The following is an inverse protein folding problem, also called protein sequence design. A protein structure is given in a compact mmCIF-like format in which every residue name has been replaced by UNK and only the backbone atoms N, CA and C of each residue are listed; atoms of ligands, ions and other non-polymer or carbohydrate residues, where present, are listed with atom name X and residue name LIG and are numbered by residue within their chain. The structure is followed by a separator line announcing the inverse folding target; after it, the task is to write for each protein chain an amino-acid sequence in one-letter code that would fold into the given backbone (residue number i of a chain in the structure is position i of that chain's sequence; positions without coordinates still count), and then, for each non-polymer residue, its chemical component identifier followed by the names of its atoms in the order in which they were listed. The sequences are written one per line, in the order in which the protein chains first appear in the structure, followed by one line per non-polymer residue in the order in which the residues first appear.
data_IF_210726179362
#
_entry.id   IF_210726179362
#
_cell.length_a   1.000
_cell.length_b   1.000
_cell.length_c   1.000
_cell.angle_alpha   90.00
_cell.angle_beta   90.00
_cell.angle_gamma   90.00
#
_symmetry.space_group_name_H-M   'P 1'
#
loop_
_entity.id
_entity.type
_entity.pdbx_description
1 polymer ?
#
# COMPACT_ATOMS: atom_id res chain seq x y z
N UNK A 1 -62.48 -19.47 -57.83
CA UNK A 1 -62.46 -18.25 -57.16
C UNK A 1 -63.36 -18.13 -55.88
N UNK A 2 -61.79 -17.61 -54.81
CA UNK A 2 -62.90 -16.62 -53.97
C UNK A 2 -63.69 -17.42 -53.05
N UNK A 3 -63.24 -18.36 -51.81
CA UNK A 3 -62.47 -17.55 -50.60
C UNK A 3 -63.76 -17.45 -49.39
N UNK A 4 -63.65 -18.27 -48.87
CA UNK A 4 -64.94 -18.06 -47.30
C UNK A 4 -64.33 -17.26 -46.24
N UNK A 5 -65.25 -16.92 -45.81
CA UNK A 5 -65.00 -15.96 -44.33
C UNK A 5 -65.23 -16.99 -43.24
N UNK A 6 -64.56 -16.29 -42.23
CA UNK A 6 -65.11 -16.31 -41.02
C UNK A 6 -64.10 -17.13 -39.57
N UNK A 7 -63.27 -16.26 -38.94
CA UNK A 7 -63.78 -15.92 -37.96
C UNK A 7 -62.73 -17.02 -36.61
N UNK A 8 -62.22 -16.16 -35.73
CA UNK A 8 -61.96 -16.59 -34.03
C UNK A 8 -60.46 -16.49 -33.89
N UNK A 9 -60.14 -15.40 -33.12
CA UNK A 9 -59.39 -15.31 -31.57
C UNK A 9 -57.94 -15.35 -32.18
N UNK A 10 -57.31 -14.15 -31.61
CA UNK A 10 -56.10 -14.20 -30.47
C UNK A 10 -55.02 -12.86 -30.81
N UNK A 11 -54.88 -12.54 -30.03
CA UNK A 11 -53.83 -11.25 -29.21
C UNK A 11 -52.66 -10.75 -30.59
N UNK A 12 -52.10 -9.94 -31.01
CA UNK A 12 -51.00 -9.35 -32.05
C UNK A 12 -50.25 -9.18 -30.97
N UNK A 13 -48.77 -10.16 -30.78
CA UNK A 13 -47.74 -9.72 -31.07
C UNK A 13 -46.56 -8.62 -31.58
N UNK A 14 -45.90 -8.22 -30.63
CA UNK A 14 -44.79 -7.42 -30.60
C UNK A 14 -44.37 -7.05 -32.19
N UNK A 15 -44.17 -5.61 -32.36
CA UNK A 15 -43.37 -4.66 -33.10
C UNK A 15 -43.31 -3.50 -32.38
N UNK A 16 -42.08 -2.83 -32.05
CA UNK A 16 -40.84 -2.69 -32.83
C UNK A 16 -40.23 -1.68 -31.76
N UNK A 17 -38.62 -1.60 -31.06
CA UNK A 17 -37.95 -0.73 -30.74
C UNK A 17 -37.81 0.55 -30.78
N UNK A 18 -37.71 2.16 -30.54
CA UNK A 18 -36.66 2.86 -30.70
C UNK A 18 -35.41 2.48 -30.02
N UNK A 19 -34.94 3.13 -30.99
CA UNK A 19 -33.23 3.15 -31.14
C UNK A 19 -32.74 3.76 -29.63
N UNK A 20 -31.26 3.08 -29.46
CA UNK A 20 -30.64 4.26 -27.86
C UNK A 20 -29.74 5.01 -28.86
N UNK A 21 -30.15 6.24 -28.66
CA UNK A 21 -29.29 7.62 -28.90
C UNK A 21 -29.38 8.65 -28.49
N UNK A 22 -29.78 8.87 -27.20
CA UNK A 22 -29.64 9.91 -26.76
C UNK A 22 -28.93 10.52 -25.13
N UNK A 23 -28.48 9.21 -24.84
CA UNK A 23 -27.31 9.41 -23.68
C UNK A 23 -25.42 9.33 -24.24
N UNK A 24 -25.33 10.29 -24.89
CA UNK A 24 -23.83 10.15 -25.30
C UNK A 24 -23.12 12.01 -24.73
N UNK A 25 -23.67 12.70 -23.52
CA UNK A 25 -23.36 13.65 -23.54
C UNK A 25 -22.41 13.49 -22.09
N UNK A 26 -22.81 13.04 -20.89
CA UNK A 26 -21.60 12.43 -20.30
C UNK A 26 -20.81 11.92 -20.14
N UNK A 27 -20.05 12.86 -20.83
CA UNK A 27 -18.68 12.97 -20.86
C UNK A 27 -17.73 12.96 -19.23
N UNK A 28 -17.48 11.99 -18.85
CA UNK A 28 -17.00 11.57 -17.41
C UNK A 28 -15.94 13.01 -16.96
N UNK A 29 -16.60 13.63 -16.08
CA UNK A 29 -16.79 15.16 -15.68
C UNK A 29 -15.64 14.39 -14.29
N UNK A 30 -14.39 13.72 -14.41
CA UNK A 30 -14.15 12.97 -13.50
C UNK A 30 -13.05 14.84 -12.76
N UNK A 31 -12.78 15.31 -11.35
CA UNK A 31 -11.80 16.32 -11.27
C UNK A 31 -10.44 16.32 -11.32
N UNK A 32 -10.44 16.19 -12.47
CA UNK A 32 -8.63 16.79 -12.74
C UNK A 32 -8.70 18.21 -12.10
N UNK A 33 -7.87 17.95 -10.92
CA UNK A 33 -7.27 19.53 -10.26
C UNK A 33 -6.27 19.91 -11.95
N UNK A 34 -7.16 20.84 -12.34
CA UNK A 34 -6.38 21.56 -13.42
C UNK A 34 -5.55 22.87 -12.55
N UNK A 35 -4.49 22.63 -12.35
CA UNK A 35 -3.60 23.97 -12.04
C UNK A 35 -3.36 24.99 -12.96
N UNK A 36 -3.77 26.11 -12.30
CA UNK A 36 -3.47 27.16 -13.38
C UNK A 36 -2.30 28.07 -12.64
N UNK A 37 -1.35 27.70 -13.09
CA UNK A 37 0.08 28.20 -11.90
C UNK A 37 0.41 30.09 -12.73
N UNK A 38 -0.21 30.95 -12.03
CA UNK A 38 0.73 32.33 -12.08
C UNK A 38 2.12 32.04 -11.11
N UNK A 39 3.10 32.03 -11.83
CA UNK A 39 4.24 31.41 -10.80
C UNK A 39 4.83 33.29 -10.43
N UNK A 40 5.06 33.18 -9.31
CA UNK A 40 6.21 34.38 -8.65
C UNK A 40 6.31 34.24 -7.58
N UNK A 41 7.25 33.59 -6.74
CA UNK A 41 7.70 33.65 -5.39
C UNK A 41 8.86 32.62 -5.27
N UNK A 42 10.21 33.13 -4.81
CA UNK A 42 11.56 32.95 -5.06
C UNK A 42 11.75 31.20 -3.90
N UNK A 43 11.34 30.61 -4.32
CA UNK A 43 11.62 29.15 -3.22
C UNK A 43 12.70 28.73 -3.22
N UNK A 44 13.54 28.43 -2.19
CA UNK A 44 14.81 27.32 -2.21
C UNK A 44 14.81 26.19 -2.72
N UNK A 45 15.36 25.26 -3.51
CA UNK A 45 15.46 24.37 -4.17
C UNK A 45 14.89 23.35 -3.17
N UNK A 46 13.88 22.76 -3.65
CA UNK A 46 13.23 21.19 -3.20
C UNK A 46 14.48 20.55 -2.67
N UNK A 47 14.49 19.59 -1.64
CA UNK A 47 15.72 18.61 -1.35
C UNK A 47 15.64 17.68 -2.77
N UNK A 48 17.05 17.57 -3.01
CA UNK A 48 17.04 16.84 -4.32
C UNK A 48 16.72 15.33 -3.44
N UNK A 49 16.06 14.71 -4.11
CA UNK A 49 15.73 13.59 -4.21
C UNK A 49 17.25 12.57 -4.28
N UNK A 50 17.62 12.02 -3.56
CA UNK A 50 18.72 11.24 -3.95
C UNK A 50 18.40 9.91 -5.19
N UNK A 51 19.17 9.87 -5.98
CA UNK A 51 18.70 8.79 -7.08
C UNK A 51 19.15 7.20 -6.65
N UNK A 52 17.70 7.23 -5.87
CA UNK A 52 18.56 6.07 -5.27
C UNK A 52 18.09 4.93 -6.28
N UNK A 53 19.05 3.76 -6.53
CA UNK A 53 19.03 2.76 -7.47
C UNK A 53 18.69 1.18 -6.79
N UNK A 54 16.98 1.55 -6.86
CA UNK A 54 16.28 0.37 -6.22
C UNK A 54 16.42 -1.11 -6.78
N UNK A 55 16.89 -2.41 -6.18
CA UNK A 55 17.27 -3.46 -6.66
C UNK A 55 15.92 -4.27 -6.97
N UNK A 56 14.51 -4.22 -6.32
CA UNK A 56 13.72 -5.13 -6.28
C UNK A 56 13.19 -5.75 -8.11
N UNK A 57 12.97 -4.51 -8.61
CA UNK A 57 12.22 -4.88 -9.87
C UNK A 57 13.59 -5.29 -10.93
N UNK A 58 14.37 -4.98 -10.66
CA UNK A 58 15.98 -5.61 -11.95
C UNK A 58 16.21 -6.59 -11.35
N UNK A 59 16.13 -7.06 -10.01
CA UNK A 59 16.39 -8.35 -9.69
C UNK A 59 15.30 -9.22 -9.91
N UNK A 60 14.31 -8.84 -10.21
CA UNK A 60 12.41 -9.40 -10.34
C UNK A 60 12.39 -10.00 -12.05
N UNK A 61 12.88 -8.72 -13.29
CA UNK A 61 13.47 -8.82 -14.43
C UNK A 61 14.53 -9.72 -14.92
N UNK A 62 15.32 -9.21 -14.14
CA UNK A 62 16.88 -10.64 -14.38
C UNK A 62 16.16 -11.54 -14.44
N UNK A 63 15.46 -12.68 -13.50
CA UNK A 63 14.69 -13.77 -12.95
C UNK A 63 13.42 -14.41 -14.02
N UNK A 64 13.17 -13.10 -14.65
CA UNK A 64 12.22 -13.70 -15.87
C UNK A 64 11.34 -13.54 -15.13
N UNK A 65 10.62 -12.02 -13.76
CA UNK A 65 8.88 -11.78 -14.08
C UNK A 65 9.34 -10.52 -14.60
N UNK A 66 7.51 -10.42 -14.69
CA UNK A 66 7.55 -8.96 -15.69
C UNK A 66 7.24 -8.10 -14.78
N UNK A 67 8.19 -7.34 -14.54
CA UNK A 67 7.62 -6.05 -13.65
C UNK A 67 6.99 -4.72 -14.38
N UNK A 68 6.54 -4.70 -15.18
CA UNK A 68 6.10 -3.39 -16.20
C UNK A 68 4.75 -2.73 -15.27
N UNK A 69 3.98 -3.82 -15.05
CA UNK A 69 2.75 -3.07 -14.44
C UNK A 69 3.37 -2.20 -12.51
N UNK A 70 4.33 -3.44 -11.97
CA UNK A 70 4.99 -3.37 -10.87
C UNK A 70 5.32 -1.69 -10.60
N UNK A 71 6.22 -1.48 -11.74
CA UNK A 71 7.08 -0.46 -12.40
C UNK A 71 6.78 0.89 -12.40
N UNK A 72 4.67 0.82 -13.53
CA UNK A 72 3.88 1.72 -13.71
C UNK A 72 3.02 2.52 -12.54
N UNK A 73 3.08 1.27 -11.72
CA UNK A 73 2.57 1.74 -10.23
C UNK A 73 3.22 2.28 -9.62
N UNK A 74 4.45 2.30 -9.74
CA UNK A 74 5.78 2.91 -8.61
C UNK A 74 6.10 4.11 -9.19
N UNK A 75 5.77 4.45 -10.48
CA UNK A 75 6.18 5.43 -11.08
C UNK A 75 4.61 6.58 -10.74
N UNK A 76 3.54 5.92 -10.47
CA UNK A 76 2.29 6.69 -10.18
C UNK A 76 2.68 6.91 -9.00
N UNK A 77 2.83 6.00 -8.02
CA UNK A 77 3.13 6.54 -6.78
C UNK A 77 4.42 7.84 -6.14
N UNK A 78 5.19 7.73 -7.12
CA UNK A 78 6.49 8.61 -6.99
C UNK A 78 5.92 9.94 -7.64
N UNK A 79 5.11 9.89 -8.60
CA UNK A 79 4.28 11.24 -8.75
C UNK A 79 3.59 12.03 -7.96
N UNK A 80 2.67 11.48 -6.98
CA UNK A 80 2.17 11.45 -6.43
C UNK A 80 3.10 12.32 -5.10
N UNK A 81 3.92 11.39 -4.84
CA UNK A 81 5.06 12.15 -3.70
C UNK A 81 5.94 13.04 -4.08
N UNK A 82 5.63 13.91 -5.34
CA UNK A 82 6.39 14.83 -5.63
C UNK A 82 5.85 16.07 -5.93
N UNK A 83 4.59 15.71 -5.31
CA UNK A 83 4.09 16.99 -4.81
C UNK A 83 3.91 17.35 -3.55
N UNK A 84 4.86 16.49 -2.34
CA UNK A 84 4.89 16.78 -1.02
C UNK A 84 5.87 18.27 -0.82
N UNK A 85 5.93 18.96 -0.57
CA UNK A 85 6.59 20.07 -0.47
C UNK A 85 6.71 19.77 1.42
N UNK A 86 7.63 20.82 2.16
CA UNK A 86 7.43 20.37 3.91
C UNK A 86 6.11 21.13 4.27
N UNK A 87 5.67 21.52 3.83
CA UNK A 87 4.38 22.25 4.07
C UNK A 87 3.02 20.83 4.08
N UNK A 88 3.26 20.65 2.60
CA UNK A 88 1.99 19.34 2.55
C UNK A 88 1.84 17.97 3.00
N UNK A 89 2.77 17.91 3.60
CA UNK A 89 3.71 16.98 4.50
C UNK A 89 2.71 17.16 5.78
N UNK A 90 2.87 18.36 6.42
CA UNK A 90 2.12 18.41 7.54
C UNK A 90 0.68 18.68 7.72
N UNK A 91 0.45 19.27 6.40
CA UNK A 91 -1.12 19.16 6.05
C UNK A 91 -2.03 18.06 6.22
N UNK A 92 -3.36 18.33 7.47
CA UNK A 92 -4.03 17.28 7.71
C UNK A 92 -4.76 16.75 6.09
N UNK A 93 -4.71 15.56 6.43
CA UNK A 93 -5.35 14.74 5.30
C UNK A 93 -6.73 15.63 4.58
N UNK A 94 -7.77 15.65 5.47
CA UNK A 94 -8.68 15.95 4.86
C UNK A 94 -8.83 17.25 4.65
N UNK A 95 -7.33 18.43 4.36
CA UNK A 95 -7.90 19.87 4.08
C UNK A 95 -6.53 19.66 2.52
N UNK A 96 -5.61 18.89 2.51
CA UNK A 96 -4.40 18.57 1.87
C UNK A 96 -5.42 18.53 0.03
N UNK A 97 -5.01 19.29 -0.58
CA UNK A 97 -5.42 19.24 -2.49
C UNK A 97 -4.11 19.28 -3.45
N UNK A 98 -2.87 19.20 -2.94
CA UNK A 98 -1.85 18.94 -3.41
C UNK A 98 -1.95 17.84 -4.01
N UNK A 99 -2.10 16.53 -3.26
CA UNK A 99 -1.26 15.27 -3.40
C UNK A 99 -2.86 14.28 -3.83
N UNK A 100 -3.16 13.62 -4.23
CA UNK A 100 -4.02 12.61 -4.13
C UNK A 100 -4.18 11.24 -3.62
N UNK A 101 -4.07 11.29 -2.18
CA UNK A 101 -4.32 10.31 -1.07
C UNK A 101 -4.83 8.79 -1.59
N UNK A 102 -5.72 8.93 -2.39
CA UNK A 102 -6.68 7.80 -2.75
C UNK A 102 -5.98 6.93 -3.96
N UNK A 103 -5.41 7.58 -5.08
CA UNK A 103 -4.33 7.41 -5.57
C UNK A 103 -3.17 6.71 -5.48
N UNK A 104 -2.28 7.55 -4.47
CA UNK A 104 -1.44 7.02 -3.75
C UNK A 104 -1.37 5.54 -3.02
N UNK A 105 -2.27 5.86 -2.43
CA UNK A 105 -2.69 4.03 -1.72
C UNK A 105 -3.44 3.17 -2.97
N UNK A 106 -3.80 3.75 -4.00
CA UNK A 106 -4.21 2.51 -4.97
C UNK A 106 -2.64 2.29 -5.49
N UNK A 107 -1.51 3.02 -6.17
CA UNK A 107 -0.64 2.90 -6.57
C UNK A 107 0.42 1.69 -5.79
N UNK A 108 0.17 2.30 -4.01
CA UNK A 108 0.56 1.23 -3.72
C UNK A 108 -0.17 -0.02 -3.71
N UNK A 109 -1.23 -0.24 -3.82
CA UNK A 109 -2.27 -1.33 -4.20
C UNK A 109 -1.53 -2.33 -5.58
N UNK A 110 -1.40 -1.48 -6.19
CA UNK A 110 -0.92 -1.85 -7.74
C UNK A 110 0.16 -2.82 -7.75
N UNK A 111 1.26 -1.98 -7.50
CA UNK A 111 2.77 -2.15 -7.20
C UNK A 111 2.08 -3.88 -6.55
N UNK A 112 1.52 -4.11 -5.31
CA UNK A 112 1.90 -4.75 -4.65
C UNK A 112 0.93 -6.17 -5.46
N UNK A 113 -0.35 -5.49 -6.44
CA UNK A 113 -1.10 -6.89 -6.49
C UNK A 113 -0.41 -7.51 -7.74
N UNK A 114 0.66 -6.32 -8.52
CA UNK A 114 1.42 -7.01 -9.91
C UNK A 114 2.72 -7.86 -9.13
N UNK A 115 3.19 -7.76 -7.88
CA UNK A 115 4.00 -8.29 -7.48
C UNK A 115 3.56 -9.85 -6.73
N UNK A 116 2.62 -9.73 -6.10
CA UNK A 116 1.57 -10.57 -5.96
C UNK A 116 1.16 -11.85 -6.81
N UNK A 117 0.49 -11.43 -7.92
CA UNK A 117 -0.36 -11.70 -9.05
C UNK A 117 0.62 -12.01 -9.91
N UNK A 118 -0.17 -13.51 -10.60
CA UNK A 118 0.35 -13.98 -12.06
C UNK A 118 -0.12 -13.35 -13.01
N UNK A 119 -1.21 -12.81 -12.61
CA UNK A 119 -2.32 -11.73 -13.45
C UNK A 119 -1.12 -11.06 -14.48
N UNK A 120 -1.48 -11.06 -16.11
CA UNK A 120 -0.98 -10.06 -17.29
C UNK A 120 -1.71 -8.67 -17.03
N UNK A 121 -2.72 -8.88 -16.22
CA UNK A 121 -3.81 -7.39 -16.16
C UNK A 121 -2.87 -6.35 -14.77
N UNK A 122 -3.13 -5.35 -14.96
CA UNK A 122 -3.08 -4.39 -13.78
C UNK A 122 -4.37 -4.42 -12.85
N UNK A 123 -4.41 -3.91 -11.43
CA UNK A 123 -5.38 -3.14 -11.27
C UNK A 123 -6.31 -2.15 -11.72
N UNK A 124 -7.30 -2.46 -11.64
CA UNK A 124 -8.33 -1.18 -12.34
C UNK A 124 -8.26 -0.14 -11.42
N UNK A 125 -7.51 1.37 -12.10
CA UNK A 125 -7.29 2.10 -10.67
C UNK A 125 -8.65 3.26 -10.74
N UNK A 126 -8.95 3.21 -11.84
CA UNK A 126 -9.79 4.53 -11.91
C UNK A 126 -11.37 4.16 -11.34
N UNK A 127 -12.23 2.99 -11.31
CA UNK A 127 -13.10 1.95 -10.65
C UNK A 127 -13.05 2.49 -9.30
N UNK A 128 -11.65 2.24 -8.39
CA UNK A 128 -12.34 2.14 -7.01
C UNK A 128 -11.88 3.81 -6.74
N UNK A 129 -11.01 4.63 -7.47
CA UNK A 129 -11.45 6.46 -6.91
C UNK A 129 -13.13 6.74 -7.07
N UNK A 130 -13.43 5.81 -8.55
CA UNK A 130 -15.15 6.56 -8.71
C UNK A 130 -15.78 5.60 -7.55
N UNK A 131 -15.61 4.71 -6.97
CA UNK A 131 -16.09 4.50 -6.16
C UNK A 131 -16.22 5.33 -4.53
N UNK A 132 -15.71 6.02 -4.24
CA UNK A 132 -14.83 7.01 -3.70
C UNK A 132 -16.16 8.30 -3.57
N UNK A 133 -16.36 8.89 -5.06
CA UNK A 133 -17.41 9.39 -5.35
C UNK A 133 -18.88 9.39 -5.14
N UNK A 134 -19.13 8.01 -5.22
CA UNK A 134 -20.33 6.86 -5.24
C UNK A 134 -20.54 7.00 -3.85
N UNK A 135 -19.64 6.45 -2.77
CA UNK A 135 -19.42 7.14 -1.19
C UNK A 135 -20.36 8.29 -0.89
N UNK A 136 -19.63 8.89 -1.61
CA UNK A 136 -19.76 10.46 -1.05
C UNK A 136 -21.68 10.77 -1.67
N UNK A 137 -21.96 10.60 -3.00
CA UNK A 137 -23.25 10.62 -3.49
C UNK A 137 -24.23 9.51 -2.81
N UNK A 138 -23.64 8.63 -2.83
CA UNK A 138 -25.12 7.90 -1.22
C UNK A 138 -24.91 8.41 -0.19
N UNK A 139 -23.89 8.71 0.56
CA UNK A 139 -23.90 10.02 1.94
C UNK A 139 -25.16 11.06 1.97
N UNK A 140 -24.86 11.74 0.76
CA UNK A 140 -25.66 13.04 0.40
C UNK A 140 -27.25 12.68 -0.27
N UNK A 141 -27.62 11.29 -0.53
CA UNK A 141 -29.15 10.91 -0.89
C UNK A 141 -29.44 10.52 0.38
N UNK A 142 -28.93 9.94 1.19
CA UNK A 142 -29.41 9.33 2.56
C UNK A 142 -29.49 10.15 3.55
N UNK A 143 -28.99 11.18 3.88
CA UNK A 143 -28.76 12.08 5.14
C UNK A 143 -29.19 13.50 4.64
N UNK A 144 -30.00 13.87 5.07
CA UNK A 144 -30.74 14.84 5.29
C UNK A 144 -30.06 16.88 6.13
N UNK A 145 -29.00 15.65 6.79
CA UNK A 145 -28.41 17.00 7.96
C UNK A 145 -27.26 17.45 6.81
N UNK A 146 -27.73 17.99 5.83
CA UNK A 146 -26.27 18.39 5.33
C UNK A 146 -25.72 20.03 5.53
N UNK A 147 -26.82 20.60 6.21
CA UNK A 147 -26.28 21.94 6.60
C UNK A 147 -27.04 21.81 8.30
N UNK A 148 -26.09 20.95 9.46
CA UNK A 148 -26.63 20.88 10.29
C UNK A 148 -25.39 21.78 10.62
N UNK A 149 -25.23 21.36 12.17
CA UNK A 149 -23.89 22.15 13.23
C UNK A 149 -22.77 21.30 12.77
N UNK A 150 -21.38 21.48 12.61
CA UNK A 150 -20.15 20.77 12.20
C UNK A 150 -20.38 19.46 12.78
N UNK A 151 -20.11 19.51 14.47
CA UNK A 151 -20.28 18.05 15.04
C UNK A 151 -21.86 16.81 13.93
N UNK A 152 -22.83 17.70 13.94
CA UNK A 152 -23.95 16.53 13.83
C UNK A 152 -23.64 16.27 12.36
N UNK A 153 -23.09 17.21 11.31
CA UNK A 153 -22.80 16.64 10.16
C UNK A 153 -21.58 15.68 10.49
N UNK A 154 -20.17 15.44 11.10
CA UNK A 154 -19.89 14.74 11.61
C UNK A 154 -20.46 13.57 11.99
N UNK A 155 -20.84 13.39 12.93
CA UNK A 155 -21.43 12.16 13.62
C UNK A 155 -22.56 11.74 12.82
N UNK A 156 -23.09 12.37 11.73
CA UNK A 156 -23.97 11.61 10.65
C UNK A 156 -23.02 10.72 9.62
N UNK A 157 -21.80 11.57 9.07
CA UNK A 157 -20.62 11.12 8.62
C UNK A 157 -19.98 9.71 9.18
N UNK A 158 -19.54 9.76 10.45
CA UNK A 158 -19.07 8.56 11.03
C UNK A 158 -20.24 7.28 11.43
N UNK A 159 -21.86 7.93 11.52
CA UNK A 159 -22.58 6.67 11.33
C UNK A 159 -23.13 6.45 10.15
N UNK A 160 -22.63 6.97 9.11
CA UNK A 160 -23.02 6.43 7.51
C UNK A 160 -21.83 5.52 7.27
N UNK A 161 -20.50 5.78 7.30
CA UNK A 161 -19.22 5.06 7.43
C UNK A 161 -19.36 3.59 8.34
N UNK A 162 -19.69 3.22 9.44
CA UNK A 162 -19.62 2.49 10.53
C UNK A 162 -20.68 1.65 11.00
N UNK A 163 -21.73 2.30 10.93
CA UNK A 163 -23.23 2.23 11.42
C UNK A 163 -24.14 1.73 10.69
N UNK A 164 -24.26 2.72 10.15
CA UNK A 164 -26.03 2.11 8.73
C UNK A 164 -25.16 1.99 7.47
N UNK A 165 -25.85 1.25 6.83
CA UNK A 165 -26.10 0.35 5.10
C UNK A 165 -26.05 1.81 4.75
N UNK A 166 -25.14 2.40 3.37
CA UNK A 166 -26.15 2.96 2.60
C UNK A 166 -26.86 2.13 1.10
N UNK A 167 -28.35 1.49 1.66
CA UNK A 167 -29.23 0.79 1.14
C UNK A 167 -28.91 1.69 -0.20
N UNK A 168 -28.33 1.42 -1.34
CA UNK A 168 -28.33 1.07 -2.79
C UNK A 168 -27.54 0.15 -3.45
N UNK A 169 -27.59 -1.05 -3.28
CA UNK A 169 -26.81 -1.69 -3.92
C UNK A 169 -26.54 -0.93 -6.05
N UNK A 170 -25.27 -0.61 -6.86
CA UNK A 170 -25.37 -0.39 -7.94
C UNK A 170 -25.13 -1.97 -7.99
N UNK A 171 -25.48 -3.09 -8.95
CA UNK A 171 -24.67 -3.59 -10.35
C UNK A 171 -23.73 -2.91 -10.64
N UNK A 172 -22.62 -3.51 -9.85
CA UNK A 172 -21.38 -3.64 -10.68
C UNK A 172 -21.34 -3.67 -12.07
N UNK A 173 -20.95 -3.29 -13.19
CA UNK A 173 -21.24 -3.64 -14.65
C UNK A 173 -19.92 -5.01 -14.58
N UNK A 174 -20.28 -6.32 -15.42
CA UNK A 174 -19.60 -6.93 -15.51
C UNK A 174 -18.37 -7.05 -15.92
N UNK A 175 -17.29 -6.62 -14.79
CA UNK A 175 -15.70 -6.99 -15.80
C UNK A 175 -15.57 -8.76 -15.71
N UNK A 176 -15.53 -9.05 -16.79
CA UNK A 176 -15.20 -10.69 -17.11
C UNK A 176 -13.84 -11.12 -16.22
N UNK A 177 -13.58 -10.40 -15.01
CA UNK A 177 -12.93 -11.29 -14.07
C UNK A 177 -13.51 -12.15 -13.43
N UNK A 178 -13.69 -12.92 -12.64
CA UNK A 178 -14.00 -14.33 -11.54
C UNK A 178 -15.15 -14.01 -11.26
N UNK A 179 -15.99 -14.55 -11.13
CA UNK A 179 -16.86 -14.33 -10.14
C UNK A 179 -16.37 -14.34 -8.67
N UNK A 180 -17.13 -13.29 -8.21
CA UNK A 180 -16.93 -12.96 -6.52
C UNK A 180 -18.15 -12.59 -6.23
N UNK A 181 -18.94 -13.78 -5.54
CA UNK A 181 -19.78 -12.90 -4.90
C UNK A 181 -19.70 -12.50 -4.01
N UNK A 182 -20.49 -11.37 -4.25
CA UNK A 182 -20.14 -10.29 -3.03
C UNK A 182 -21.44 -10.82 -1.85
N UNK A 183 -20.53 -11.35 -0.50
CA UNK A 183 -21.23 -11.49 0.96
C UNK A 183 -21.94 -10.69 1.07
N UNK A 184 -23.44 -10.26 1.87
CA UNK A 184 -24.37 -9.26 2.14
C UNK A 184 -23.75 -9.72 3.46
N UNK A 185 -22.62 -8.64 3.96
CA UNK A 185 -22.24 -8.29 5.50
C UNK A 185 -23.88 -6.66 5.80
N UNK A 186 -24.78 -6.80 6.71
CA UNK A 186 -25.24 -5.96 7.08
C UNK A 186 -24.75 -4.29 8.00
N UNK A 187 -23.16 -4.42 7.54
CA UNK A 187 -22.50 -3.43 8.69
C UNK A 187 -21.99 -2.77 7.90
N UNK A 188 -21.58 -1.75 8.20
CA UNK A 188 -21.09 -0.46 7.54
C UNK A 188 -19.07 -0.89 7.08
N UNK A 189 -18.34 -0.03 7.13
CA UNK A 189 -17.05 -0.28 7.30
C UNK A 189 -16.83 -0.70 8.70
N UNK A 190 -15.91 -1.58 8.74
CA UNK A 190 -15.37 -1.83 9.94
C UNK A 190 -13.54 -2.13 10.12
N UNK A 191 -12.93 -1.99 11.38
CA UNK A 191 -11.54 -2.23 11.65
C UNK A 191 -11.81 -3.66 11.77
N UNK A 192 -10.52 -4.03 10.88
CA UNK A 192 -9.79 -4.96 11.02
C UNK A 192 -8.74 -4.93 11.87
N UNK A 193 -8.88 -6.40 12.98
CA UNK A 193 -7.77 -6.40 14.06
C UNK A 193 -6.44 -7.33 13.02
N UNK A 194 -5.17 -6.64 13.14
CA UNK A 194 -4.36 -6.78 11.87
C UNK A 194 -3.36 -8.06 12.42
N UNK A 195 -3.55 -9.03 13.26
CA UNK A 195 -3.06 -10.04 13.35
C UNK A 195 -3.21 -11.03 12.68
N UNK A 196 -3.83 -11.27 11.73
CA UNK A 196 -3.95 -12.50 10.67
C UNK A 196 -3.41 -12.41 9.58
N UNK A 197 -2.04 -12.92 9.06
CA UNK A 197 -1.59 -12.67 7.65
C UNK A 197 -2.13 -13.32 6.45
N UNK A 198 -3.32 -13.89 7.05
CA UNK A 198 -3.98 -14.96 6.06
C UNK A 198 -5.12 -13.76 5.07
N UNK A 199 -5.30 -12.38 5.42
CA UNK A 199 -5.84 -11.53 5.04
C UNK A 199 -5.42 -10.32 5.05
N UNK A 200 -4.60 -10.14 3.84
CA UNK A 200 -3.99 -8.42 3.69
C UNK A 200 -4.43 -7.63 3.18
N UNK A 201 -5.85 -7.98 3.22
CA UNK A 201 -7.42 -7.54 2.51
C UNK A 201 -7.47 -5.98 3.27
N UNK A 202 -7.52 -5.46 4.41
CA UNK A 202 -7.75 -4.46 4.88
C UNK A 202 -6.22 -3.14 4.52
N UNK A 203 -5.16 -3.44 4.69
CA UNK A 203 -4.06 -2.75 4.12
C UNK A 203 -4.06 -2.01 2.82
N UNK A 204 -5.29 -2.00 2.01
CA UNK A 204 -5.23 -2.03 1.01
C UNK A 204 -6.44 -1.24 0.27
N UNK A 205 -6.34 -0.40 0.13
CA UNK A 205 -7.36 0.52 -0.76
C UNK A 205 -9.09 -0.31 -1.22
N UNK A 206 -7.85 -0.95 -2.62
CA UNK A 206 -9.06 -1.43 -3.13
C UNK A 206 -10.08 -2.72 -2.37
N UNK A 207 -9.41 -3.40 -1.77
CA UNK A 207 -10.11 -4.23 -0.72
C UNK A 207 -10.92 -3.55 -0.01
N UNK A 208 -10.38 -2.72 0.74
CA UNK A 208 -11.15 -1.78 1.87
C UNK A 208 -12.79 -1.86 1.28
N UNK A 209 -12.41 -1.06 0.29
CA UNK A 209 -13.30 -0.74 -0.61
C UNK A 209 -14.66 -1.61 -0.61
N UNK A 210 -13.80 -2.98 -1.15
CA UNK A 210 -14.84 -4.41 -1.70
C UNK A 210 -15.61 -4.71 -0.71
N UNK A 211 -14.27 -4.51 0.31
CA UNK A 211 -14.65 -5.69 1.38
C UNK A 211 -15.34 -5.39 2.87
N UNK A 212 -15.07 -3.75 2.84
CA UNK A 212 -15.58 -3.11 3.86
C UNK A 212 -14.99 -3.27 5.18
N UNK A 213 -13.97 -3.73 5.08
CA UNK A 213 -12.78 -4.23 6.18
C UNK A 213 -11.62 -3.53 5.93
N UNK A 214 -11.12 -2.81 7.15
CA UNK A 214 -10.10 -1.94 6.96
C UNK A 214 -9.07 -1.33 7.98
N UNK A 215 -7.80 -1.60 7.99
CA UNK A 215 -6.70 -0.92 9.14
C UNK A 215 -7.32 0.70 9.37
N UNK A 216 -7.07 1.25 10.93
CA UNK A 216 -7.63 2.44 10.89
C UNK A 216 -6.94 3.23 9.96
N UNK A 217 -5.43 3.34 9.24
CA UNK A 217 -4.55 3.99 8.37
C UNK A 217 -6.02 4.35 6.83
N UNK A 218 -6.49 2.65 6.82
CA UNK A 218 -7.19 2.78 5.63
C UNK A 218 -8.38 3.60 5.74
N UNK A 219 -9.41 3.24 6.61
CA UNK A 219 -10.42 3.74 7.05
C UNK A 219 -10.10 5.43 7.53
N UNK A 220 -9.09 5.97 7.84
CA UNK A 220 -9.12 7.44 7.76
C UNK A 220 -8.82 7.90 6.46
N UNK A 221 -8.48 7.55 5.24
CA UNK A 221 -7.99 7.56 4.04
C UNK A 221 -9.18 7.82 3.28
N UNK A 222 -10.52 7.01 3.51
CA UNK A 222 -11.74 6.41 3.36
C UNK A 222 -12.36 7.86 3.62
N UNK A 223 -12.80 8.02 5.09
CA UNK A 223 -13.21 9.31 5.48
C UNK A 223 -12.78 10.64 5.00
N UNK A 224 -11.43 10.80 4.74
CA UNK A 224 -10.82 12.04 4.43
C UNK A 224 -11.37 12.16 3.21
N UNK A 225 -11.61 11.25 2.17
CA UNK A 225 -11.84 11.48 0.85
C UNK A 225 -12.97 11.80 0.36
N UNK A 226 -13.95 10.90 1.29
CA UNK A 226 -15.46 12.03 1.23
C UNK A 226 -15.16 13.04 1.72
N UNK A 227 -15.10 13.46 2.54
CA UNK A 227 -15.02 14.80 3.54
C UNK A 227 -14.70 15.41 2.19
N UNK A 228 -13.45 15.53 1.25
CA UNK A 228 -12.76 16.14 0.24
C UNK A 228 -13.67 16.28 -0.97
N UNK A 229 -14.52 15.20 -1.15
CA UNK A 229 -15.41 15.02 -2.21
C UNK A 229 -16.37 16.03 -1.79
N UNK A 230 -17.03 15.96 -0.84
CA UNK A 230 -18.42 16.78 -0.37
C UNK A 230 -17.48 18.43 -0.47
N UNK A 231 -16.81 19.29 0.01
CA UNK A 231 -15.90 20.28 -0.02
C UNK A 231 -15.79 20.26 -1.62
N UNK A 232 -15.51 19.62 -2.57
CA UNK A 232 -15.25 20.02 -3.99
C UNK A 232 -17.09 20.91 -4.22
N UNK A 233 -17.84 19.39 -4.02
CA UNK A 233 -19.61 20.24 -4.23
C UNK A 233 -19.75 21.19 -3.44
N UNK A 234 -19.05 21.95 -2.26
CA UNK A 234 -19.82 23.16 -1.62
C UNK A 234 -20.32 22.54 -0.56
N UNK A 235 -20.45 21.19 -0.15
CA UNK A 235 -21.25 20.62 0.80
C UNK A 235 -20.61 20.70 2.37
N UNK A 236 -19.44 20.86 2.28
CA UNK A 236 -18.65 20.87 3.67
C UNK A 236 -18.11 22.88 3.72
N UNK A 237 -18.20 23.64 4.48
CA UNK A 237 -17.90 25.24 4.66
C UNK A 237 -16.95 25.27 5.86
N UNK A 238 -16.67 24.34 6.50
CA UNK A 238 -16.15 24.23 7.88
C UNK A 238 -14.78 23.41 7.46
N UNK A 239 -13.47 23.81 8.47
CA UNK A 239 -12.49 22.66 8.31
C UNK A 239 -12.07 21.51 9.21
N UNK A 240 -12.60 20.64 8.94
CA UNK A 240 -12.34 19.38 9.72
C UNK A 240 -10.58 18.64 9.65
N UNK A 241 -10.19 18.13 10.47
CA UNK A 241 -9.73 17.39 10.75
C UNK A 241 -10.16 15.37 10.80
N UNK A 242 -8.64 14.68 10.71
CA UNK A 242 -9.01 13.48 11.34
C UNK A 242 -8.60 12.89 12.35
N UNK A 243 -8.96 13.04 13.71
CA UNK A 243 -8.71 12.15 14.37
C UNK A 243 -8.18 10.56 14.64
N UNK A 244 -7.25 10.12 15.00
CA UNK A 244 -6.64 8.97 14.55
C UNK A 244 -6.16 7.90 16.37
N UNK A 245 -7.10 6.66 15.75
CA UNK A 245 -6.84 5.96 17.30
C UNK A 245 -6.26 5.36 17.39
N UNK A 246 -4.97 5.60 18.21
CA UNK A 246 -3.92 4.47 18.95
C UNK A 246 -4.11 3.32 19.14
N UNK A 247 -5.09 2.96 19.76
CA UNK A 247 -5.95 1.83 20.67
C UNK A 247 -6.18 0.83 19.54
N UNK A 248 -6.95 -0.42 19.58
CA UNK A 248 -6.41 -1.60 19.12
C UNK A 248 -8.17 -1.38 18.56
N UNK A 249 -9.36 -1.14 18.75
CA UNK A 249 -10.82 -0.73 18.39
C UNK A 249 -11.19 0.44 18.12
N UNK A 250 -10.48 1.51 18.29
CA UNK A 250 -11.18 2.91 17.57
C UNK A 250 -11.06 3.18 16.39
N UNK A 251 -11.89 3.76 15.74
CA UNK A 251 -12.52 3.75 14.67
C UNK A 251 -11.81 5.60 14.85
N UNK A 252 -11.31 5.53 12.84
CA UNK A 252 -11.00 7.29 12.47
C UNK A 252 -12.52 7.86 12.52
N UNK A 253 -12.14 9.56 13.10
CA UNK A 253 -13.34 10.16 13.08
C UNK A 253 -13.02 11.39 12.67
N UNK A 254 -13.93 12.62 12.15
CA UNK A 254 -13.81 13.72 11.57
C UNK A 254 -14.21 14.61 12.94
N UNK A 255 -13.38 15.58 13.13
CA UNK A 255 -13.28 16.65 14.33
C UNK A 255 -13.16 17.58 13.84
N UNK A 256 -13.74 18.89 14.28
CA UNK A 256 -14.05 20.19 13.67
C UNK A 256 -12.75 20.97 13.98
N UNK A 257 -11.76 21.75 13.32
CA UNK A 257 -10.49 22.33 13.54
C UNK A 257 -10.73 23.28 14.15
N UNK A 258 -11.71 24.22 14.23
CA UNK A 258 -12.32 25.38 15.34
C UNK A 258 -11.85 25.02 17.00
N UNK A 259 -12.24 23.68 17.20
CA UNK A 259 -12.39 22.73 18.40
C UNK A 259 -10.88 22.61 19.28
N UNK A 260 -9.68 22.26 17.86
CA UNK A 260 -8.66 21.40 18.55
C UNK A 260 -8.24 21.69 19.65
N UNK A 261 -7.93 21.37 20.49
CA UNK A 261 -6.73 21.22 21.31
C UNK A 261 -5.59 20.77 21.26
N UNK A 262 -4.22 21.56 21.88
CA UNK A 262 -2.80 20.87 21.93
C UNK A 262 -3.09 19.68 22.36
N UNK A 263 -2.92 19.35 22.91
CA UNK A 263 -3.66 17.79 23.32
C UNK A 263 -3.86 16.75 22.13
N UNK A 264 -4.71 17.41 21.32
CA UNK A 264 -5.55 16.43 19.90
C UNK A 264 -4.34 16.44 19.02
N UNK A 265 -3.35 17.45 19.03
CA UNK A 265 -2.24 17.13 18.20
C UNK A 265 -1.65 15.90 17.52
N UNK A 266 -0.80 14.84 18.92
CA UNK A 266 -0.82 13.90 18.44
C UNK A 266 -1.43 12.79 17.83
N UNK A 267 -2.67 12.90 17.90
CA UNK A 267 -3.79 12.09 17.27
C UNK A 267 -4.59 12.53 15.67
N UNK A 268 -3.95 14.05 15.58
CA UNK A 268 -4.21 14.45 14.06
C UNK A 268 -3.50 14.17 13.15
N UNK A 269 -3.85 13.38 12.37
CA UNK A 269 -3.42 12.94 10.63
C UNK A 269 -2.86 13.81 9.88
N UNK A 270 -1.40 13.73 9.56
CA UNK A 270 -1.45 14.52 8.49
C UNK A 270 -0.71 13.57 7.46
N UNK A 271 -0.62 14.73 5.81
CA UNK A 271 -0.15 13.40 4.38
C UNK A 271 0.75 12.48 4.86
N UNK A 272 1.46 13.25 5.68
CA UNK A 272 3.09 12.46 6.00
C UNK A 272 2.90 10.98 6.95
N UNK A 273 2.14 11.33 7.76
CA UNK A 273 2.01 10.25 8.82
C UNK A 273 1.11 9.40 8.53
N UNK A 274 0.06 9.56 7.74
CA UNK A 274 -0.90 8.61 7.08
C UNK A 274 -0.15 7.74 5.56
N UNK A 275 0.74 7.97 5.18
CA UNK A 275 1.11 7.74 4.16
C UNK A 275 2.92 7.08 4.72
N UNK A 276 3.02 7.03 5.91
CA UNK A 276 3.94 6.07 6.60
C UNK A 276 3.19 5.18 7.50
N UNK A 277 1.99 5.49 7.82
CA UNK A 277 1.09 4.40 8.86
C UNK A 277 0.80 3.19 7.53
N UNK A 278 0.31 3.92 6.47
CA UNK A 278 0.27 2.71 5.56
C UNK A 278 1.13 2.03 4.95
N UNK A 279 2.10 2.59 4.86
CA UNK A 279 3.42 1.49 4.11
C UNK A 279 4.14 0.95 5.34
N UNK A 280 4.15 1.78 6.55
CA UNK A 280 4.33 0.72 8.24
C UNK A 280 3.53 -0.56 7.76
N UNK A 281 2.18 -0.33 7.75
CA UNK A 281 1.31 -1.48 8.13
C UNK A 281 1.65 -2.52 7.09
N UNK A 282 1.68 -2.05 6.11
CA UNK A 282 2.55 -3.10 4.69
C UNK A 282 3.65 -4.00 5.06
N UNK A 283 5.00 -3.20 5.53
CA UNK A 283 6.38 -3.64 5.78
C UNK A 283 6.34 -4.61 6.97
N UNK A 284 5.47 -4.70 8.32
CA UNK A 284 4.94 -4.93 9.06
C UNK A 284 4.56 -6.12 9.02
N UNK A 285 3.44 -6.07 7.99
CA UNK A 285 2.76 -7.64 7.82
C UNK A 285 3.46 -8.56 6.90
N UNK A 286 4.03 -7.97 5.37
CA UNK A 286 5.19 -8.95 4.92
C UNK A 286 6.32 -8.96 5.32
N UNK A 287 6.53 -8.41 6.69
CA UNK A 287 7.98 -8.61 7.40
C UNK A 287 8.25 -10.34 7.31
N UNK A 288 9.41 -10.71 6.39
CA UNK A 288 9.75 -12.36 6.98
C UNK A 288 10.15 -12.80 8.23
N UNK A 289 10.28 -11.90 9.00
CA UNK A 289 11.17 -12.55 10.09
C UNK A 289 9.79 -11.92 11.25
N UNK A 290 9.14 -12.82 11.91
CA UNK A 290 8.12 -12.45 12.65
C UNK A 290 8.13 -12.59 13.93
N UNK A 291 9.66 -13.66 14.30
CA UNK A 291 9.98 -13.82 15.61
C UNK A 291 10.06 -12.77 16.53
N UNK A 292 9.77 -13.13 17.76
CA UNK A 292 9.56 -12.32 18.70
C UNK A 292 9.81 -10.67 18.83
N UNK A 293 8.17 -10.64 19.03
CA UNK A 293 7.98 -9.12 18.83
C UNK A 293 8.47 -8.14 19.83
N UNK A 294 9.32 -8.64 20.57
CA UNK A 294 9.60 -7.30 21.80
C UNK A 294 11.33 -6.93 20.91
N UNK A 295 11.53 -7.65 19.91
CA UNK A 295 12.52 -7.06 18.96
C UNK A 295 11.73 -6.13 17.79
N UNK A 296 12.65 -5.09 17.52
CA UNK A 296 12.59 -4.56 16.23
C UNK A 296 12.60 -5.32 14.78
N UNK A 297 11.79 -5.22 13.62
CA UNK A 297 12.18 -5.36 12.34
C UNK A 297 13.73 -6.07 12.08
N UNK A 298 14.28 -4.47 12.49
CA UNK A 298 15.47 -5.10 11.94
C UNK A 298 16.33 -5.97 12.75
N UNK A 299 16.37 -6.06 13.93
CA UNK A 299 16.81 -6.82 14.82
C UNK A 299 16.33 -8.49 14.50
N UNK A 300 14.98 -8.66 14.48
CA UNK A 300 14.84 -9.82 14.21
C UNK A 300 15.58 -10.79 13.07
N UNK A 301 15.46 -9.67 11.90
CA UNK A 301 16.16 -9.91 10.62
C UNK A 301 17.70 -10.37 10.72
N UNK A 302 18.57 -9.52 11.29
CA UNK A 302 20.12 -9.34 11.36
C UNK A 302 20.16 -10.59 12.77
N UNK A 303 19.25 -11.26 13.60
CA UNK A 303 19.21 -12.56 14.36
C UNK A 303 19.11 -13.45 13.64
N UNK A 304 17.96 -13.64 12.37
CA UNK A 304 18.17 -14.68 11.25
C UNK A 304 19.40 -14.56 10.58
N UNK A 305 19.96 -13.56 10.41
CA UNK A 305 21.39 -13.42 9.49
C UNK A 305 22.72 -14.73 10.94
N UNK A 306 22.83 -14.22 12.04
CA UNK A 306 23.49 -14.87 13.14
C UNK A 306 23.18 -16.60 12.75
N UNK A 307 21.94 -17.55 12.91
CA UNK A 307 21.64 -18.24 12.83
C UNK A 307 21.90 -19.16 12.01
N UNK A 308 22.33 -18.27 10.82
CA UNK A 308 22.77 -19.04 9.43
C UNK A 308 24.64 -19.62 9.77
N UNK A 309 25.23 -18.81 10.72
CA UNK A 309 26.72 -19.30 10.81
C UNK A 309 27.01 -20.57 11.73
N UNK A 310 25.98 -20.41 13.01
CA UNK A 310 26.14 -21.43 13.70
C UNK A 310 25.86 -22.88 13.48
N UNK A 311 26.07 -23.16 12.35
CA UNK A 311 25.27 -24.46 12.07
C UNK A 311 26.65 -25.72 11.97
N UNK A 312 27.05 -25.48 13.21
CA UNK A 312 28.29 -26.62 13.17
C UNK A 312 28.04 -27.59 14.90
N UNK A 313 27.23 -27.05 15.63
CA UNK A 313 27.12 -27.39 16.71
C UNK A 313 25.68 -27.54 17.91
N UNK A 314 25.07 -28.24 18.07
CA UNK A 314 23.89 -28.32 19.08
C UNK A 314 22.60 -28.39 17.87
N UNK A 315 21.80 -29.67 18.27
CA UNK A 315 20.46 -29.99 18.11
C UNK A 315 19.36 -28.99 18.61
N UNK A 316 18.99 -28.05 17.77
CA UNK A 316 18.22 -27.25 18.26
C UNK A 316 17.21 -26.73 16.92
N UNK A 317 15.80 -27.74 17.20
CA UNK A 317 14.74 -27.81 16.40
C UNK A 317 14.67 -27.88 14.88
N UNK A 318 14.49 -28.89 13.92
CA UNK A 318 14.44 -28.67 12.42
C UNK A 318 13.67 -27.42 11.79
N UNK A 319 12.88 -26.39 12.75
CA UNK A 319 12.18 -25.34 12.13
C UNK A 319 13.38 -24.16 11.61
N UNK A 320 14.44 -24.12 12.14
CA UNK A 320 15.30 -23.05 12.18
C UNK A 320 16.43 -23.83 11.29
N UNK A 321 16.76 -24.18 10.46
CA UNK A 321 17.38 -24.87 9.58
C UNK A 321 16.36 -24.81 7.89
N UNK A 322 15.65 -24.36 8.44
CA UNK A 322 15.08 -24.69 6.46
C UNK A 322 14.89 -22.34 6.47
N UNK A 323 14.91 -22.05 7.13
CA UNK A 323 14.84 -20.73 7.26
C UNK A 323 16.19 -19.67 6.90
N UNK A 324 16.96 -20.33 7.23
CA UNK A 324 18.48 -19.91 7.15
C UNK A 324 19.66 -20.43 5.87
N UNK A 325 19.37 -21.68 5.28
CA UNK A 325 19.52 -22.31 4.12
C UNK A 325 19.04 -21.83 2.71
N UNK A 326 17.50 -21.25 3.01
CA UNK A 326 16.78 -21.15 1.95
C UNK A 326 16.46 -19.79 1.19
N UNK A 327 17.33 -18.98 1.61
CA UNK A 327 17.84 -17.39 1.24
C UNK A 327 18.72 -17.45 0.00
N UNK A 328 19.93 -18.31 -0.36
CA UNK A 328 20.68 -18.60 -1.32
C UNK A 328 20.45 -19.49 -2.93
N UNK A 329 19.02 -19.80 -2.04
CA UNK A 329 17.68 -20.70 -3.00
C UNK A 329 16.65 -19.56 -3.50
N UNK A 330 16.85 -18.74 -3.26
CA UNK A 330 15.11 -17.73 -3.54
C UNK A 330 15.03 -17.26 -4.95
N UNK A 331 15.57 -16.51 -5.51
CA UNK A 331 15.73 -15.77 -6.48
C UNK A 331 15.83 -16.54 -8.22
N UNK A 332 16.27 -17.97 -7.99
CA UNK A 332 16.65 -18.39 -9.16
C UNK A 332 15.76 -19.61 -9.56
N UNK A 333 14.92 -19.87 -8.55
CA UNK A 333 13.81 -21.32 -9.26
C UNK A 333 12.89 -21.43 -9.34
N UNK A 334 12.02 -21.35 -10.42
CA UNK A 334 10.56 -21.01 -10.65
C UNK A 334 9.56 -22.24 -10.27
N UNK A 335 9.97 -22.72 -8.95
CA UNK A 335 9.13 -23.78 -8.42
C UNK A 335 9.14 -23.76 -6.97
N UNK A 336 8.13 -22.87 -6.26
CA UNK A 336 7.47 -23.24 -5.33
C UNK A 336 6.47 -22.68 -4.84
N UNK A 337 4.82 -23.07 -4.57
CA UNK A 337 3.86 -22.64 -3.46
C UNK A 337 4.75 -21.80 -2.27
N UNK A 338 5.32 -21.00 -2.13
CA UNK A 338 5.68 -20.37 -0.98
C UNK A 338 5.91 -18.96 -0.51
N UNK A 339 4.41 -19.15 0.58
CA UNK A 339 4.03 -17.73 1.11
C UNK A 339 5.48 -16.37 1.01
N UNK A 340 6.65 -16.74 1.72
CA UNK A 340 7.49 -16.51 2.07
C UNK A 340 8.36 -15.46 1.16
N UNK A 341 8.52 -15.89 -0.13
CA UNK A 341 8.64 -15.16 -1.24
C UNK A 341 7.97 -14.19 -1.69
N UNK A 342 7.17 -13.84 -1.78
CA UNK A 342 5.84 -12.82 -1.75
C UNK A 342 6.18 -11.84 -0.56
N UNK A 343 6.30 -12.78 0.19
CA UNK A 343 6.11 -11.75 1.70
C UNK A 343 7.53 -10.97 1.87
N UNK A 344 8.82 -11.22 1.10
CA UNK A 344 9.99 -10.50 1.27
C UNK A 344 10.01 -9.41 0.16
N UNK A 345 9.18 -9.88 -0.76
CA UNK A 345 9.24 -8.73 -2.12
C UNK A 345 8.47 -7.63 -1.69
N UNK A 346 7.10 -8.03 -1.50
CA UNK A 346 6.08 -6.57 -0.43
C UNK A 346 7.15 -6.04 0.57
N UNK A 347 7.57 -6.60 1.12
CA UNK A 347 8.45 -6.16 2.43
C UNK A 347 9.81 -4.96 1.67
N UNK A 348 10.02 -5.27 0.55
CA UNK A 348 11.21 -4.65 0.08
C UNK A 348 10.87 -3.48 -0.70
N UNK A 349 9.75 -4.04 -1.73
CA UNK A 349 8.80 -2.78 -1.91
C UNK A 349 8.17 -1.47 -0.89
N UNK A 350 7.96 -1.58 0.23
CA UNK A 350 7.54 -1.01 0.94
C UNK A 350 8.67 -0.42 1.82
N UNK A 351 9.43 -0.97 2.04
CA UNK A 351 11.15 -0.35 2.46
C UNK A 351 11.22 1.14 1.40
N UNK A 352 11.31 0.35 0.16
CA UNK A 352 11.51 1.29 -1.01
C UNK A 352 10.93 2.16 -1.17
N UNK A 353 9.89 2.30 -1.12
CA UNK A 353 8.24 3.52 -0.56
C UNK A 353 8.29 4.19 0.51
N UNK A 354 9.30 3.57 1.58
CA UNK A 354 9.48 4.30 2.75
C UNK A 354 10.62 5.49 2.77
N UNK A 355 11.57 4.70 2.13
CA UNK A 355 13.33 5.20 1.73
C UNK A 355 12.42 6.69 1.14
N UNK A 356 12.14 6.34 -0.32
CA UNK A 356 11.21 7.69 -1.19
C UNK A 356 10.14 8.57 -0.43
N UNK A 357 9.87 8.42 0.56
CA UNK A 357 8.68 9.57 0.89
C UNK A 357 10.07 10.14 2.40
N UNK A 358 11.24 9.75 2.93
CA UNK A 358 12.40 10.63 3.02
C UNK A 358 12.32 10.66 4.88
N UNK A 359 10.85 9.78 5.23
CA UNK A 359 10.93 10.12 6.54
C UNK A 359 12.18 9.94 7.73
N UNK A 360 12.51 8.27 8.25
CA UNK A 360 13.30 8.19 8.92
C UNK A 360 14.50 7.21 8.15
N UNK A 361 15.71 7.46 7.94
CA UNK A 361 16.99 6.49 7.45
C UNK A 361 16.98 5.62 8.20
N UNK A 362 16.59 5.25 9.54
CA UNK A 362 16.44 3.51 9.62
C UNK A 362 15.37 2.65 8.59
N UNK A 363 14.91 3.34 7.73
CA UNK A 363 14.55 2.47 6.22
C UNK A 363 15.27 2.05 5.18
N UNK A 364 16.30 2.66 5.51
CA UNK A 364 18.30 2.35 4.62
C UNK A 364 18.12 1.05 5.19
N UNK A 365 18.79 1.11 6.43
CA UNK A 365 19.27 -0.48 7.23
C UNK A 365 18.07 -1.57 7.16
N UNK A 366 16.89 -1.26 7.23
CA UNK A 366 15.74 -2.06 7.67
C UNK A 366 15.92 -2.87 5.88
N UNK A 367 15.77 -1.95 5.10
CA UNK A 367 15.78 -2.40 3.49
C UNK A 367 17.51 -3.34 2.93
N UNK A 368 18.51 -2.26 3.60
CA UNK A 368 19.35 -3.70 3.42
C UNK A 368 19.54 -5.21 4.05
N UNK A 369 19.20 -4.97 5.33
CA UNK A 369 18.80 -6.43 5.50
C UNK A 369 18.16 -7.14 4.67
N UNK A 370 17.20 -6.50 4.09
CA UNK A 370 16.39 -7.71 3.37
C UNK A 370 17.09 -7.94 2.06
N UNK A 371 17.53 -7.00 1.31
CA UNK A 371 18.55 -7.31 0.36
C UNK A 371 19.87 -8.43 0.94
N UNK A 372 20.57 -8.02 2.07
CA UNK A 372 21.02 -9.40 2.22
C UNK A 372 20.50 -10.85 2.51
N UNK A 373 19.35 -11.00 2.98
CA UNK A 373 18.69 -11.84 3.18
C UNK A 373 18.23 -12.55 1.29
N UNK A 374 18.11 -11.61 0.39
CA UNK A 374 18.03 -11.99 -0.85
C UNK A 374 19.24 -12.23 -1.80
N UNK A 375 20.50 -12.18 -1.36
CA UNK A 375 21.35 -12.16 -1.56
C UNK A 375 22.44 -11.22 -2.38
N UNK A 376 21.44 -9.99 -2.51
CA UNK A 376 22.15 -8.72 -2.86
C UNK A 376 23.13 -7.91 -2.09
N UNK A 377 24.22 -8.67 -2.02
CA UNK A 377 25.28 -8.29 -1.02
C UNK A 377 25.93 -7.15 -1.29
N UNK A 378 25.88 -6.71 -2.49
CA UNK A 378 26.69 -5.58 -2.95
C UNK A 378 25.72 -3.89 -2.47
N UNK A 379 24.58 -4.29 -2.85
CA UNK A 379 23.80 -3.24 -2.91
C UNK A 379 23.08 -3.23 -1.34
N UNK A 380 23.34 -4.50 -0.62
CA UNK A 380 22.97 -4.24 0.59
C UNK A 380 23.95 -3.47 1.38
N UNK A 381 25.41 -3.74 1.20
CA UNK A 381 26.11 -3.08 1.35
C UNK A 381 26.61 -1.23 1.25
N UNK A 382 25.96 -1.04 -0.13
CA UNK A 382 25.67 0.15 -0.55
C UNK A 382 24.63 0.89 0.34
N UNK A 383 23.24 0.25 0.89
CA UNK A 383 22.27 0.95 1.84
C UNK A 383 22.88 1.00 2.80
N UNK A 384 23.24 0.48 3.49
CA UNK A 384 23.74 0.41 4.85
C UNK A 384 24.98 1.18 5.12
N UNK A 385 25.95 1.42 3.94
CA UNK A 385 26.67 2.75 4.22
C UNK A 385 25.55 4.11 3.93
N UNK A 386 24.60 4.38 3.18
CA UNK A 386 24.06 5.25 3.12
C UNK A 386 23.32 5.82 4.11
N UNK A 387 23.21 4.78 5.19
CA UNK A 387 22.37 4.44 6.62
C UNK A 387 23.40 5.30 7.85
N UNK A 388 24.43 4.82 7.95
CA UNK A 388 25.64 5.26 8.51
C UNK A 388 26.05 6.89 8.29
N UNK A 389 25.99 6.91 7.02
CA UNK A 389 25.91 8.88 6.49
C UNK A 389 25.43 9.31 6.79
N UNK A 390 23.90 8.91 6.77
CA UNK A 390 22.85 9.64 7.13
C UNK A 390 22.80 10.13 8.51
N UNK A 391 23.01 9.23 9.51
CA UNK A 391 23.02 8.62 11.20
C UNK A 391 24.21 10.14 11.20
N UNK A 392 25.31 10.10 11.17
CA UNK A 392 26.31 10.54 11.29
C UNK A 392 26.16 12.11 11.04
N UNK A 393 25.60 12.15 10.20
CA UNK A 393 24.83 13.86 9.86
C UNK A 393 23.62 14.50 11.18
N UNK A 394 23.58 13.45 11.55
CA UNK A 394 22.42 13.76 12.51
C UNK A 394 22.86 14.20 13.64
N UNK A 395 23.43 15.46 14.07
CA UNK A 395 23.92 15.63 14.96
C UNK A 395 23.14 15.60 16.64
N UNK A 396 21.79 15.03 16.63
CA UNK A 396 20.96 14.96 17.53
C UNK A 396 21.54 13.18 18.44
N UNK A 397 22.49 14.09 19.70
CA UNK A 397 22.42 12.60 20.71
C UNK A 397 21.37 12.37 21.69
N UNK A 398 20.50 11.83 20.77
CA UNK A 398 19.53 11.07 21.70
C UNK A 398 19.66 10.42 22.94
N UNK A 399 19.05 10.38 24.06
CA UNK A 399 19.81 9.94 25.11
C UNK A 399 19.16 7.87 24.06
N UNK A 400 20.12 7.03 24.43
CA UNK A 400 20.43 5.99 24.00
C UNK A 400 19.25 4.76 24.13
N UNK A 401 18.49 4.55 23.95
CA UNK A 401 17.55 3.20 24.50
C UNK A 401 18.19 2.29 24.53
N UNK A 402 17.82 1.02 25.28
CA UNK A 402 18.97 -0.20 25.17
C UNK A 402 18.37 -0.93 24.26
N UNK A 403 17.34 -0.44 23.49
CA UNK A 403 17.44 -1.75 21.84
C UNK A 403 17.51 -0.99 20.64
N UNK A 404 18.02 0.77 21.24
CA UNK A 404 18.48 1.45 19.97
C UNK A 404 20.52 1.23 19.84
N UNK A 405 21.05 0.60 21.43
CA UNK A 405 22.11 0.17 21.21
C UNK A 405 22.13 -1.03 20.27
N UNK A 406 21.13 -1.66 20.78
CA UNK A 406 21.65 -3.31 20.03
C UNK A 406 21.50 -3.60 18.76
N UNK A 407 20.50 -2.44 18.07
CA UNK A 407 20.17 -2.00 17.17
C UNK A 407 21.35 -1.75 16.06
N UNK A 408 22.12 -0.77 16.60
CA UNK A 408 23.88 -0.41 16.32
C UNK A 408 24.52 -1.66 15.83
N UNK A 409 24.80 -2.11 17.30
CA UNK A 409 25.75 -3.26 17.26
C UNK A 409 25.09 -4.26 16.18
N UNK A 410 24.00 -4.33 15.71
CA UNK A 410 23.76 -5.66 14.90
C UNK A 410 23.58 -4.87 13.37
N UNK A 411 23.93 -3.27 13.67
CA UNK A 411 24.21 -2.78 12.38
C UNK A 411 25.84 -3.25 11.65
N UNK A 412 26.57 -2.88 12.53
CA UNK A 412 28.18 -2.98 12.50
C UNK A 412 28.34 -4.30 12.10
N UNK A 413 27.93 -5.27 13.50
CA UNK A 413 27.78 -6.96 12.62
C UNK A 413 27.42 -7.12 11.46
N UNK A 414 26.47 -6.68 11.00
CA UNK A 414 26.32 -7.13 9.40
C UNK A 414 26.57 -6.42 8.23
N UNK A 415 28.36 -5.04 8.62
CA UNK A 415 28.55 -4.35 7.99
C UNK A 415 29.97 -5.21 7.69
N UNK A 416 30.12 -5.62 9.28
CA UNK A 416 31.75 -6.52 9.07
C UNK A 416 31.43 -7.70 8.76
N UNK A 417 30.13 -8.59 8.30
CA UNK A 417 29.72 -9.56 7.63
C UNK A 417 30.25 -9.41 6.17
N UNK A 418 28.94 -8.34 5.29
CA UNK A 418 29.10 -8.01 4.18
C UNK A 418 30.51 -7.31 3.47
N UNK A 419 31.11 -6.67 4.33
CA UNK A 419 33.14 -6.63 3.72
C UNK A 419 33.48 -7.76 3.59
N UNK A 420 33.54 -8.77 4.96
CA UNK A 420 33.98 -9.74 4.46
C UNK A 420 33.26 -10.99 3.14
N UNK A 421 31.79 -10.90 2.98
CA UNK A 421 31.51 -11.69 1.74
C UNK A 421 32.38 -10.43 0.41
N UNK A 422 31.84 -9.42 0.14
CA UNK A 422 33.02 -8.78 -0.69
C UNK A 422 34.19 -8.98 -0.94
N UNK A 423 35.36 -9.83 -0.02
CA UNK A 423 36.58 -10.01 0.12
C UNK A 423 36.58 -11.63 -0.04
N UNK A 424 35.59 -12.14 -0.60
CA UNK A 424 35.70 -13.60 -0.88
C UNK A 424 35.34 -13.39 -2.72
N UNK A 425 36.63 -14.24 -3.40
CA UNK A 425 36.20 -14.40 -4.75
C UNK A 425 35.31 -15.30 -5.22
N UNK A 426 34.42 -14.96 -6.08
CA UNK A 426 33.73 -15.41 -6.82
C UNK A 426 31.98 -15.43 -6.04
N UNK A 427 31.51 -14.61 -5.27
CA UNK A 427 30.63 -14.53 -4.72
C UNK A 427 29.75 -13.12 -4.94
N UNK A 428 29.96 -11.90 -6.09
CA UNK A 428 29.61 -11.00 -6.30
C UNK A 428 28.61 -11.23 -7.72
N UNK A 429 28.49 -11.87 -8.13
CA UNK A 429 27.49 -12.24 -9.45
C UNK A 429 27.18 -13.56 -9.80
N UNK A 430 25.63 -13.78 -9.62
CA UNK A 430 24.69 -14.91 -10.42
C UNK A 430 25.69 -15.34 -11.92
N UNK A 431 25.70 -16.32 -11.82
CA UNK A 431 26.94 -16.69 -13.64
C UNK A 431 25.07 -16.77 -14.51
N UNK A 432 25.51 -15.29 -15.27
CA UNK A 432 24.48 -15.67 -17.04
C UNK A 432 24.40 -16.96 -17.46
N UNK A 433 23.18 -17.27 -17.34
CA UNK A 433 22.50 -18.07 -18.20
C UNK A 433 23.31 -18.93 -18.94
N UNK A 434 23.58 -20.44 -18.22
CA UNK A 434 24.40 -21.19 -19.33
C UNK A 434 23.10 -22.26 -19.34
N UNK A 435 22.13 -23.06 -20.73
CA UNK A 435 21.48 -23.77 -20.80
C UNK A 435 22.46 -24.63 -20.19
N UNK A 436 21.94 -25.47 -19.10
CA UNK A 436 22.55 -26.41 -18.55
C UNK A 436 21.61 -27.41 -19.47
N UNK A 437 21.57 -27.65 -20.75
CA UNK A 437 21.34 -29.47 -21.22
C UNK A 437 21.68 -30.42 -19.69
N UNK A 438 20.10 -31.10 -19.33
CA UNK A 438 19.63 -32.14 -18.55
C UNK A 438 20.27 -33.83 -19.56
N UNK A 439 21.64 -34.27 -19.12
CA UNK A 439 21.85 -35.04 -19.39
C UNK A 439 21.53 -36.26 -17.84
N UNK A 440 20.07 -37.06 -18.08
CA UNK A 440 19.92 -38.50 -17.40
C UNK A 440 20.74 -39.20 -17.68
N UNK A 441 21.82 -39.19 -15.97
CA UNK A 441 22.17 -40.88 -15.95
C UNK A 441 21.65 -40.76 -14.63
N UNK A 442 21.31 -42.03 -14.17
CA UNK A 442 20.80 -42.68 -13.03
C UNK A 442 21.64 -43.51 -12.47
N UNK A 443 22.61 -43.86 -11.73
CA UNK A 443 22.62 -45.00 -11.05
C UNK A 443 22.46 -45.88 -9.92
N UNK A 444 21.77 -47.13 -10.76
CA UNK A 444 21.46 -48.17 -9.75
C UNK A 444 20.23 -48.50 -9.52
#
# INVERSE_FOLDING_TARGET
MAAAVGIVSSYPRLKSSPSPSKYSKYQSFHPTCRLVCCGGGSELPPPTTPDFKFALHDALDSSGVDTTHAREARQNFMSQIKGLSSIEREVSISINRRVDLAKTAISISAEDFALMSQSPLPLPVDPFIDRLFDLAMEFCKTNKVLRASPEAFLDSLYSFLYVKKAINSFPLAQLNYGFVQFGSSNQGFHRSNMRSRLEPHPLYLHAVLTYQSGSASMLALVYSEILKVLRFWSLLDFDCEIFFPHDRYGLPRGYHKQKSAESDHPHILTVQTLLEEILKNVKEAFWPFQHDHTKSLFLRAVHAVSCTDRSGVVEESGFHLESAKTSRWRLDRRTLTSLHLVDTSLALSACERLILLGFDPKELRDYSVLLYHCGLYEQSLQYLKLYQDRKGSSLQKQASDELSILEEVAGEKLMMRLNLISMEEGWSKPPHSGKILLNNSEPS
#
